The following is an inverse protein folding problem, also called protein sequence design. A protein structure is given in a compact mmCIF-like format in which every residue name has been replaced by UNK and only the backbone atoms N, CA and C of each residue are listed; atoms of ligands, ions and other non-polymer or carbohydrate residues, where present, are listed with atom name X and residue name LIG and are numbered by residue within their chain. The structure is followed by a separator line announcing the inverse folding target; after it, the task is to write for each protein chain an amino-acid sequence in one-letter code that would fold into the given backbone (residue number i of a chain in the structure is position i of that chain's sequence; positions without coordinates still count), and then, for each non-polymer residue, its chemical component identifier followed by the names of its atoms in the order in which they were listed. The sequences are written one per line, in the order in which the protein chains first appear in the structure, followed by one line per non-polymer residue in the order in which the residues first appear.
data_IF_082038020004
#
_entry.id   IF_082038020004
#
_cell.length_a   1.000
_cell.length_b   1.000
_cell.length_c   1.000
_cell.angle_alpha   90.00
_cell.angle_beta   90.00
_cell.angle_gamma   90.00
#
_symmetry.space_group_name_H-M   'P 1'
#
loop_
_entity.id
_entity.type
_entity.pdbx_description
1 polymer ?
#
# COMPACT_ATOMS: atom_id res chain seq x y z
N UNK A 1 3.33 2.61 -17.23
CA UNK A 1 2.64 1.63 -16.83
C UNK A 1 2.29 1.64 -15.23
N UNK A 2 1.21 2.11 -14.89
CA UNK A 2 0.95 2.37 -13.58
C UNK A 2 1.23 1.29 -12.77
N UNK A 3 2.18 0.88 -11.36
CA UNK A 3 2.17 -0.01 -10.54
C UNK A 3 1.13 0.10 -9.48
N UNK A 4 0.40 -1.01 -9.31
CA UNK A 4 -0.32 -1.47 -8.47
C UNK A 4 0.06 -2.27 -7.35
N UNK A 5 -0.86 -1.50 -5.76
CA UNK A 5 0.02 -2.09 -4.97
C UNK A 5 -1.06 -2.31 -3.81
N UNK A 6 -0.65 -3.88 -2.90
CA UNK A 6 -1.44 -3.84 -1.74
C UNK A 6 -0.63 -2.85 -0.47
N UNK A 7 -1.20 -2.21 0.71
CA UNK A 7 -0.47 -1.88 1.10
C UNK A 7 -1.21 -2.14 2.77
N UNK A 8 -0.41 -2.89 3.70
CA UNK A 8 -0.63 -3.28 4.82
C UNK A 8 -0.50 -2.26 6.03
N UNK A 9 -0.83 -1.40 6.75
CA UNK A 9 -0.34 -0.91 7.29
C UNK A 9 -0.62 -0.98 8.75
N UNK A 10 0.17 -1.06 9.75
CA UNK A 10 0.53 -1.72 10.96
C UNK A 10 0.98 -0.11 11.54
N UNK A 11 0.62 0.55 13.49
CA UNK A 11 1.25 1.03 13.92
C UNK A 11 1.62 0.44 14.92
N UNK A 12 2.23 1.01 15.70
CA UNK A 12 3.61 1.17 17.18
C UNK A 12 2.65 1.00 18.33
N UNK A 13 2.15 -0.01 19.11
CA UNK A 13 1.34 0.13 20.25
C UNK A 13 1.84 -0.01 21.59
N UNK A 14 3.30 -0.05 21.63
CA UNK A 14 4.38 -0.03 22.47
C UNK A 14 4.44 1.47 23.03
N UNK A 15 4.80 2.39 21.93
CA UNK A 15 4.84 3.52 22.15
C UNK A 15 3.57 4.80 22.27
N UNK A 16 2.63 4.14 21.42
CA UNK A 16 1.54 5.25 21.33
C UNK A 16 0.08 4.28 22.12
N UNK A 17 -0.50 5.31 22.27
CA UNK A 17 -2.12 4.71 22.86
C UNK A 17 -3.04 4.08 21.92
N UNK A 18 -3.29 5.28 20.11
CA UNK A 18 -3.81 5.03 19.99
C UNK A 18 -3.30 5.51 18.10
N UNK A 19 -3.68 5.34 17.37
CA UNK A 19 -3.64 5.14 15.50
C UNK A 19 -3.92 6.57 15.12
N UNK A 20 -4.62 7.34 16.01
CA UNK A 20 -4.86 8.97 15.87
C UNK A 20 -3.68 10.02 16.16
N UNK A 21 -3.13 9.10 17.55
CA UNK A 21 -1.66 9.72 18.07
C UNK A 21 -0.45 9.26 17.31
N UNK A 22 -0.86 8.43 16.47
CA UNK A 22 0.60 7.92 16.02
C UNK A 22 0.68 8.25 15.13
N UNK A 23 -0.12 8.39 14.06
CA UNK A 23 -0.03 8.82 12.54
C UNK A 23 0.55 9.95 11.87
N UNK A 24 1.24 11.08 13.39
CA UNK A 24 2.13 12.27 12.74
C UNK A 24 3.42 11.82 13.01
N UNK A 25 3.81 10.80 13.73
CA UNK A 25 5.00 10.45 14.29
C UNK A 25 5.75 9.78 13.81
N UNK A 26 7.22 10.16 13.45
CA UNK A 26 8.54 9.48 12.56
C UNK A 26 8.47 7.92 12.14
N UNK A 27 8.37 7.64 13.51
CA UNK A 27 8.45 6.11 13.94
C UNK A 27 7.32 5.36 13.99
N UNK A 28 6.27 5.90 13.91
CA UNK A 28 4.68 5.46 14.61
C UNK A 28 4.34 4.09 13.46
N UNK A 29 4.46 4.78 11.85
CA UNK A 29 3.92 3.19 11.18
C UNK A 29 4.60 2.58 10.27
N UNK A 30 4.20 1.50 10.23
CA UNK A 30 5.20 0.39 9.48
C UNK A 30 3.90 0.36 7.97
N UNK A 31 4.78 0.13 6.96
CA UNK A 31 3.76 -0.39 5.95
C UNK A 31 4.30 -1.17 4.98
N UNK A 32 4.19 -2.28 5.16
CA UNK A 32 4.33 -3.11 4.09
C UNK A 32 3.17 -3.40 2.64
N UNK A 33 4.10 -3.00 1.72
CA UNK A 33 4.11 -2.39 0.39
C UNK A 33 4.05 -3.66 -0.67
N UNK A 34 3.32 -4.18 -1.16
CA UNK A 34 3.44 -5.68 -2.40
C UNK A 34 3.18 -5.41 -3.81
N UNK A 35 3.89 -5.19 -4.71
CA UNK A 35 3.39 -5.08 -5.99
C UNK A 35 2.48 -6.26 -6.49
N UNK A 36 1.55 -5.91 -7.22
CA UNK A 36 0.53 -6.55 -7.91
C UNK A 36 0.73 -6.43 -9.09
N UNK A 37 1.23 -7.99 -9.66
CA UNK A 37 1.82 -8.38 -10.73
C UNK A 37 0.33 -9.23 -11.75
N UNK A 38 0.32 -8.87 -13.00
CA UNK A 38 -0.58 -9.68 -13.87
C UNK A 38 -0.74 -11.14 -14.03
N UNK A 39 -1.73 -11.77 -13.48
CA UNK A 39 -1.67 -12.91 -14.41
C UNK A 39 -2.87 -13.98 -12.67
N UNK A 40 -3.71 -14.56 -13.10
CA UNK A 40 -5.10 -15.25 -12.98
C UNK A 40 -4.61 -15.78 -11.71
N UNK A 41 -5.22 -15.50 -10.30
CA UNK A 41 -5.37 -16.13 -8.82
C UNK A 41 -6.78 -15.65 -8.37
N UNK A 42 -7.42 -16.76 -7.84
CA UNK A 42 -8.91 -16.95 -7.16
C UNK A 42 -8.18 -16.11 -5.70
N UNK A 43 -9.47 -14.72 -5.65
CA UNK A 43 -9.23 -14.62 -3.85
C UNK A 43 -10.43 -14.25 -3.35
N UNK A 44 -10.45 -15.30 -2.87
CA UNK A 44 -11.89 -15.96 -1.45
C UNK A 44 -11.54 -16.24 -0.03
N UNK A 45 -11.62 -15.49 0.76
CA UNK A 45 -11.04 -15.38 2.30
C UNK A 45 -9.51 -14.63 2.00
N UNK A 46 -9.48 -13.59 2.99
CA UNK A 46 -8.21 -13.05 2.87
C UNK A 46 -7.29 -13.95 4.72
N UNK A 47 -6.50 -14.92 2.99
CA UNK A 47 -5.54 -15.55 4.02
C UNK A 47 -4.17 -14.76 4.38
N UNK A 48 -3.54 -14.44 5.22
CA UNK A 48 -1.94 -13.97 5.66
C UNK A 48 -1.01 -14.26 4.81
N UNK A 49 -1.06 -15.55 3.91
CA UNK A 49 -0.68 -16.56 3.21
C UNK A 49 -0.50 -15.61 1.56
N UNK A 50 -0.97 -14.49 1.55
CA UNK A 50 -1.46 -14.22 0.65
C UNK A 50 -0.12 -12.99 0.27
N UNK A 51 0.56 -12.94 1.60
CA UNK A 51 2.09 -12.49 0.94
C UNK A 51 2.60 -13.42 0.27
N UNK A 52 3.55 -12.78 -0.60
CA UNK A 52 5.49 -13.11 -1.21
C UNK A 52 5.74 -14.70 -0.50
N UNK A 53 6.28 -15.28 -1.44
CA UNK A 53 6.60 -16.47 -1.15
C UNK A 53 8.24 -15.93 0.05
N UNK A 54 9.10 -15.23 -0.74
CA UNK A 54 10.46 -14.31 -0.40
C UNK A 54 9.44 -12.80 0.41
N UNK A 55 10.14 -13.11 1.69
CA UNK A 55 9.34 -11.33 2.17
C UNK A 55 11.07 -10.95 2.20
N UNK A 56 11.83 -11.07 1.49
CA UNK A 56 12.90 -9.88 0.53
C UNK A 56 12.18 -8.77 0.73
N UNK A 57 12.62 -7.67 1.64
CA UNK A 57 12.30 -6.52 0.96
C UNK A 57 13.43 -5.43 0.68
N UNK A 58 13.18 -4.30 0.09
CA UNK A 58 13.55 -2.68 0.56
C UNK A 58 12.96 -2.00 1.53
N UNK A 59 13.57 -1.06 1.97
CA UNK A 59 13.18 -0.05 3.02
C UNK A 59 13.18 1.32 3.08
N UNK A 60 12.68 2.24 3.34
CA UNK A 60 12.97 3.77 3.68
C UNK A 60 12.06 4.28 4.25
N UNK A 61 12.30 5.66 5.12
CA UNK A 61 11.77 6.21 5.46
C UNK A 61 10.80 7.22 4.09
N UNK A 62 9.40 7.47 4.82
CA UNK A 62 8.62 7.90 3.61
C UNK A 62 7.36 8.86 4.08
N UNK A 63 6.37 8.55 3.53
CA UNK A 63 5.29 9.49 4.11
C UNK A 63 3.87 8.63 3.80
N UNK A 64 2.79 8.98 4.16
CA UNK A 64 1.56 8.58 3.60
C UNK A 64 1.48 9.04 2.11
N UNK A 65 1.05 8.36 1.27
CA UNK A 65 0.34 7.92 -0.28
C UNK A 65 -0.90 8.95 -0.68
N UNK A 66 -1.12 9.56 0.62
CA UNK A 66 -3.09 10.44 0.13
C UNK A 66 -2.36 11.11 1.46
N UNK A 67 -3.98 12.42 1.65
CA UNK A 67 -3.93 13.56 2.25
C UNK A 67 -4.28 12.68 3.67
N UNK A 68 -3.33 13.01 5.13
CA UNK A 68 -2.25 14.56 5.14
C UNK A 68 -1.09 14.20 4.61
N UNK A 69 -0.91 13.14 4.19
CA UNK A 69 0.82 12.73 3.74
C UNK A 69 1.66 13.17 4.79
N UNK A 70 1.46 12.64 5.74
CA UNK A 70 2.72 12.84 7.09
C UNK A 70 3.82 12.20 6.52
N UNK A 71 5.08 12.38 6.81
CA UNK A 71 6.17 11.91 6.71
C UNK A 71 6.60 10.93 8.16
N UNK A 72 5.44 9.99 8.41
CA UNK A 72 5.59 8.96 9.80
C UNK A 72 5.52 7.43 9.56
N UNK A 73 6.35 7.34 7.99
CA UNK A 73 6.01 6.24 7.33
C UNK A 73 7.26 5.08 7.38
N UNK A 74 7.46 4.20 8.16
CA UNK A 74 9.27 2.93 7.55
C UNK A 74 8.14 2.16 6.59
N UNK A 75 8.91 2.64 5.38
CA UNK A 75 7.85 1.84 3.97
C UNK A 75 8.73 0.23 4.42
N UNK A 76 7.95 -0.93 4.22
CA UNK A 76 8.70 -2.35 3.38
C UNK A 76 8.17 -2.95 2.80
N UNK A 77 8.66 -2.44 1.13
CA UNK A 77 8.35 -2.81 -0.36
C UNK A 77 8.88 -4.48 -0.12
N UNK A 78 7.96 -5.30 -0.37
CA UNK A 78 8.38 -6.49 -0.89
C UNK A 78 8.92 -6.58 -2.39
N UNK A 79 10.16 -7.38 -2.64
CA UNK A 79 11.16 -7.60 -3.48
C UNK A 79 10.09 -8.46 -4.66
N UNK A 80 9.40 -9.38 -4.18
CA UNK A 80 8.47 -10.21 -5.01
C UNK A 80 7.19 -9.94 -4.82
N UNK A 81 6.20 -9.60 -6.19
CA UNK A 81 5.16 -9.58 -6.64
C UNK A 81 3.78 -10.85 -6.48
N UNK A 82 2.77 -10.22 -6.06
CA UNK A 82 1.83 -11.11 -6.03
C UNK A 82 0.90 -11.00 -7.41
N UNK A 83 0.50 -11.90 -7.44
CA UNK A 83 -0.26 -11.95 -8.43
C UNK A 83 -2.19 -11.48 -8.85
N UNK A 84 -2.25 -10.94 -9.83
CA UNK A 84 -3.72 -10.52 -9.72
C UNK A 84 -4.46 -10.74 -10.87
N UNK A 85 -5.85 -10.89 -10.89
CA UNK A 85 -6.20 -11.05 -12.37
C UNK A 85 -6.86 -9.65 -13.29
N UNK A 86 -7.19 -9.66 -14.13
CA UNK A 86 -7.70 -8.53 -15.14
C UNK A 86 -9.31 -8.05 -14.56
N UNK A 87 -9.88 -9.29 -14.22
CA UNK A 87 -11.16 -9.56 -13.77
C UNK A 87 -10.77 -8.88 -12.49
N UNK A 88 -10.37 -9.45 -11.40
CA UNK A 88 -9.93 -8.61 -10.26
C UNK A 88 -10.09 -7.00 -10.05
N UNK A 89 -8.89 -7.02 -11.11
CA UNK A 89 -8.44 -5.07 -11.13
C UNK A 89 -9.75 -4.42 -12.08
N UNK A 90 -10.81 -5.02 -12.74
CA UNK A 90 -11.94 -4.64 -13.28
C UNK A 90 -12.91 -3.97 -11.82
N UNK A 91 -12.95 -4.92 -11.13
CA UNK A 91 -13.68 -4.98 -9.64
C UNK A 91 -13.28 -3.60 -9.16
N UNK A 92 -12.35 -3.88 -8.85
CA UNK A 92 -11.40 -2.43 -8.03
C UNK A 92 -11.89 -1.02 -8.85
N UNK A 93 -12.01 -0.89 -10.62
CA UNK A 93 -11.95 0.53 -11.00
C UNK A 93 -13.45 0.18 -11.37
N UNK A 94 -14.45 -0.43 -10.85
CA UNK A 94 -15.52 -0.30 -10.72
C UNK A 94 -16.18 0.19 -9.65
N UNK A 95 -15.37 0.34 -8.71
CA UNK A 95 -15.77 1.05 -7.14
C UNK A 95 -16.21 2.66 -7.52
N UNK A 96 -17.32 3.06 -6.93
CA UNK A 96 -17.60 4.24 -7.30
C UNK A 96 -17.18 4.96 -6.03
N UNK A 97 -16.93 6.55 -6.71
CA UNK A 97 -16.57 7.42 -5.74
C UNK A 97 -17.73 7.93 -5.24
N UNK A 98 -18.79 8.61 -6.07
CA UNK A 98 -19.74 9.16 -5.62
C UNK A 98 -20.51 8.72 -4.06
N UNK A 99 -21.29 9.44 -3.99
CA UNK A 99 -22.41 9.44 -2.68
C UNK A 99 -23.55 8.41 -3.63
N UNK A 100 -24.20 7.81 -2.54
CA UNK A 100 -25.80 7.32 -3.32
C UNK A 100 -26.38 8.99 -3.71
N UNK A 101 -26.79 8.50 -4.81
CA UNK A 101 -27.87 9.53 -5.67
C UNK A 101 -27.27 10.45 -6.52
N UNK A 102 -25.71 10.20 -6.51
CA UNK A 102 -25.48 11.21 -7.87
C UNK A 102 -25.18 10.44 -8.62
N UNK A 103 -24.48 11.14 -9.94
CA UNK A 103 -24.00 10.39 -11.08
C UNK A 103 -22.92 9.81 -10.66
N UNK A 104 -22.43 8.48 -11.12
CA UNK A 104 -21.41 7.51 -11.01
C UNK A 104 -19.69 7.97 -11.82
N UNK A 105 -18.99 7.79 -10.52
CA UNK A 105 -17.98 8.53 -10.73
C UNK A 105 -16.94 7.52 -10.33
N UNK A 106 -16.25 6.41 -11.50
CA UNK A 106 -15.52 5.17 -11.34
C UNK A 106 -13.58 5.83 -10.65
N UNK A 107 -13.75 4.72 -9.75
CA UNK A 107 -12.17 5.50 -9.33
C UNK A 107 -11.17 4.49 -10.43
N UNK A 108 -10.40 5.57 -10.77
CA UNK A 108 -9.24 5.63 -11.92
C UNK A 108 -7.91 4.69 -11.74
N UNK A 109 -7.69 5.94 -10.74
CA UNK A 109 -5.95 5.89 -10.52
C UNK A 109 -5.50 7.08 -9.20
N UNK A 110 -4.66 6.73 -8.30
CA UNK A 110 -5.11 7.41 -6.79
C UNK A 110 -3.84 7.52 -6.43
N UNK A 111 -2.45 7.68 -7.16
CA UNK A 111 -1.45 8.64 -6.51
C UNK A 111 0.21 8.01 -7.81
N UNK A 112 0.77 9.10 -8.00
CA UNK A 112 2.39 9.56 -8.72
C UNK A 112 3.08 9.07 -7.73
N UNK A 113 4.59 8.44 -8.44
CA UNK A 113 5.64 8.40 -7.63
C UNK A 113 5.95 9.99 -7.22
N UNK A 114 6.97 10.11 -6.53
CA UNK A 114 7.65 11.08 -5.65
C UNK A 114 9.24 11.04 -5.71
N UNK A 115 10.12 11.91 -6.00
CA UNK A 115 11.26 12.40 -6.03
C UNK A 115 12.16 12.12 -4.61
N UNK A 116 12.89 10.96 -4.87
CA UNK A 116 13.76 10.56 -3.78
C UNK A 116 14.34 11.20 -2.64
N UNK A 117 15.06 12.77 -3.07
CA UNK A 117 15.15 13.71 -2.60
C UNK A 117 16.10 13.51 -1.65
N UNK A 118 17.38 12.35 -2.15
CA UNK A 118 18.49 12.14 -1.31
C UNK A 118 18.33 10.95 -0.11
N UNK A 119 17.23 10.14 -0.29
CA UNK A 119 17.32 9.24 0.69
C UNK A 119 17.37 7.71 0.38
N UNK A 120 18.24 7.32 1.04
CA UNK A 120 18.64 6.09 1.14
C UNK A 120 17.64 4.72 1.20
N UNK A 121 17.55 4.13 0.22
CA UNK A 121 16.48 2.75 -0.04
C UNK A 121 17.57 1.49 0.57
N UNK A 122 17.19 0.77 1.33
CA UNK A 122 17.98 -0.50 1.84
C UNK A 122 17.69 -1.47 1.58
N UNK A 123 17.98 -2.55 1.59
CA UNK A 123 17.61 -4.03 0.86
C UNK A 123 18.40 -5.07 1.78
N UNK A 124 17.36 -6.07 2.23
CA UNK A 124 17.26 -6.95 2.97
C UNK A 124 18.09 -8.51 2.65
N UNK A 125 18.89 -7.91 1.50
CA UNK A 125 19.19 -8.98 0.50
C UNK A 125 20.74 -8.68 -0.21
#
# INVERSE_FOLDING_TARGET
MMAKMLHIVHWNPEKYSSLAEAISEADALAVIGVLLKGKQAPFTNFDPSTLPSSLNFWTYSGSLTHPPLYESVTWIICKESISVSSEQLAQFRALLSNVEGDNPVPIQHNYPTQPVKGRTVRASF
#
